data_IF_871580194663
#
_entry.id   IF_871580194663
#
_cell.length_a   1.000
_cell.length_b   1.000
_cell.length_c   1.000
_cell.angle_alpha   90.00
_cell.angle_beta   90.00
_cell.angle_gamma   90.00
#
_symmetry.space_group_name_H-M   'P 1'
#
loop_
_entity.id
_entity.type
_entity.pdbx_description
1 polymer ?
#
# COMPACT_ATOMS: atom_id res chain seq x y z
N UNK A 1 -28.67 52.59 22.34
CA UNK A 1 -27.73 51.21 22.83
C UNK A 1 -27.27 50.50 22.01
N UNK A 2 -25.81 50.23 22.21
CA UNK A 2 -25.03 49.75 21.58
C UNK A 2 -24.78 48.23 22.43
N UNK A 3 -24.65 47.14 21.90
CA UNK A 3 -24.95 45.78 23.15
C UNK A 3 -23.58 45.73 22.46
N UNK A 4 -22.65 45.68 24.05
CA UNK A 4 -20.97 45.21 23.67
C UNK A 4 -21.43 44.17 23.16
N UNK A 5 -20.24 43.71 22.29
CA UNK A 5 -20.35 42.15 21.31
C UNK A 5 -18.93 41.62 22.36
N UNK A 6 -19.45 40.94 23.48
CA UNK A 6 -19.40 39.81 24.56
C UNK A 6 -18.45 38.56 23.59
N UNK A 7 -18.61 38.29 22.42
CA UNK A 7 -18.77 37.24 21.41
C UNK A 7 -17.28 37.04 21.04
N UNK A 8 -16.94 38.34 20.72
CA UNK A 8 -15.25 38.09 19.94
C UNK A 8 -14.37 37.40 20.83
N UNK A 9 -14.18 37.61 21.90
CA UNK A 9 -13.39 36.73 22.65
C UNK A 9 -13.21 34.73 22.98
N UNK A 10 -14.41 34.41 23.20
CA UNK A 10 -15.05 33.68 22.89
C UNK A 10 -14.19 32.94 21.64
N UNK A 11 -15.27 33.33 20.59
CA UNK A 11 -14.38 32.87 19.18
C UNK A 11 -13.11 32.91 18.68
N UNK A 12 -12.29 33.94 19.29
CA UNK A 12 -10.71 34.26 19.13
C UNK A 12 -10.13 32.55 19.75
N UNK A 13 -10.50 32.12 21.41
CA UNK A 13 -10.16 31.07 21.71
C UNK A 13 -10.60 30.06 21.20
N UNK A 14 -11.82 29.75 20.92
CA UNK A 14 -12.03 28.78 19.68
C UNK A 14 -11.17 28.21 18.66
N UNK A 15 -10.71 29.27 18.31
CA UNK A 15 -10.15 29.10 16.84
C UNK A 15 -8.73 28.95 16.94
N UNK A 16 -7.89 29.73 18.36
CA UNK A 16 -7.17 29.06 18.56
C UNK A 16 -6.62 28.03 19.28
N UNK A 17 -7.95 27.52 19.89
CA UNK A 17 -8.02 25.67 20.64
C UNK A 17 -8.33 24.67 19.55
N UNK A 18 -8.45 25.56 18.39
CA UNK A 18 -8.75 24.35 17.49
C UNK A 18 -7.44 24.23 16.56
N UNK A 19 -6.93 25.20 16.28
CA UNK A 19 -5.46 25.36 15.94
C UNK A 19 -4.47 24.42 16.39
N UNK A 20 -4.04 24.37 17.96
CA UNK A 20 -3.43 24.02 18.98
C UNK A 20 -4.11 22.57 18.42
N UNK A 21 -5.33 22.10 18.27
CA UNK A 21 -5.86 20.50 18.31
C UNK A 21 -5.23 19.88 17.26
N UNK A 22 -5.27 20.95 15.62
CA UNK A 22 -4.99 20.20 14.56
C UNK A 22 -3.60 19.96 14.45
N UNK A 23 -2.63 20.64 14.65
CA UNK A 23 -1.64 20.83 14.90
C UNK A 23 -0.66 19.37 16.05
N UNK A 24 -1.29 19.48 17.25
CA UNK A 24 -1.13 17.79 17.95
C UNK A 24 -1.71 16.52 17.57
N UNK A 25 -2.36 17.09 16.28
CA UNK A 25 -3.10 15.70 15.81
C UNK A 25 -1.93 15.26 14.59
N UNK A 26 -1.54 16.70 13.83
CA UNK A 26 -0.49 16.42 12.56
C UNK A 26 0.89 15.76 13.71
N UNK A 27 1.42 16.26 14.55
CA UNK A 27 2.53 16.05 15.21
C UNK A 27 2.24 14.43 15.89
N UNK A 28 1.39 14.33 16.33
CA UNK A 28 1.01 12.94 16.74
C UNK A 28 0.95 11.81 15.47
N UNK A 29 0.85 11.87 14.21
CA UNK A 29 0.81 11.23 13.40
C UNK A 29 1.84 11.08 12.89
N UNK A 30 2.68 12.06 12.10
CA UNK A 30 4.05 12.33 11.64
C UNK A 30 5.03 11.82 12.36
N UNK A 31 4.58 11.82 14.13
CA UNK A 31 5.71 11.15 14.71
C UNK A 31 5.57 9.63 14.97
N UNK A 32 4.12 9.15 15.06
CA UNK A 32 4.06 8.20 15.05
C UNK A 32 4.67 7.39 13.53
N UNK A 33 4.03 7.74 12.37
CA UNK A 33 4.64 7.26 11.41
C UNK A 33 6.18 7.49 11.44
N UNK A 34 7.39 8.13 11.95
CA UNK A 34 8.49 8.28 11.98
C UNK A 34 9.31 7.31 12.78
N UNK A 35 8.12 7.23 14.03
CA UNK A 35 8.72 6.49 14.84
C UNK A 35 9.16 4.70 14.32
N UNK A 36 7.61 4.55 14.13
CA UNK A 36 7.49 3.32 13.40
C UNK A 36 8.61 2.97 12.41
N UNK A 37 8.66 4.10 11.24
CA UNK A 37 9.77 3.67 9.85
C UNK A 37 11.33 3.31 10.71
N UNK A 38 11.22 4.32 11.73
CA UNK A 38 12.66 3.77 12.84
C UNK A 38 13.08 2.47 13.29
N UNK A 39 11.73 2.51 13.81
CA UNK A 39 11.58 1.12 14.54
C UNK A 39 12.07 -0.06 13.13
N UNK A 40 11.36 0.16 12.43
CA UNK A 40 11.53 -1.29 10.79
C UNK A 40 13.18 -1.14 10.38
N UNK A 41 13.85 -0.13 10.76
CA UNK A 41 15.19 0.01 10.47
C UNK A 41 16.19 -0.72 11.48
N UNK A 42 15.62 -0.40 12.86
CA UNK A 42 16.58 -0.43 13.66
C UNK A 42 16.33 -2.33 13.99
N UNK A 43 15.34 -2.94 14.08
CA UNK A 43 14.76 -4.42 14.20
C UNK A 43 14.87 -4.94 13.21
N UNK A 44 15.39 -4.39 11.71
CA UNK A 44 16.04 -5.25 9.98
C UNK A 44 16.81 -6.04 10.62
N UNK A 45 16.69 -7.27 11.03
CA UNK A 45 17.60 -8.66 11.15
C UNK A 45 18.85 -8.91 9.41
N UNK A 46 19.76 -7.44 9.41
CA UNK A 46 20.69 -8.02 8.58
C UNK A 46 20.83 -9.64 8.65
N UNK A 47 20.29 -10.29 7.06
CA UNK A 47 21.16 -11.02 7.22
C UNK A 47 22.63 -11.54 7.02
N UNK A 48 23.37 -12.59 7.74
CA UNK A 48 24.97 -12.86 7.98
C UNK A 48 25.90 -12.63 6.46
N UNK A 49 25.02 -12.98 5.34
CA UNK A 49 25.38 -13.01 3.92
C UNK A 49 24.21 -11.70 2.91
N UNK A 50 25.13 -10.84 3.16
CA UNK A 50 24.56 -9.76 2.15
C UNK A 50 23.89 -10.40 0.99
N UNK A 51 22.07 -10.17 1.07
CA UNK A 51 21.18 -10.57 -0.39
C UNK A 51 21.05 -9.97 -1.62
N UNK A 52 20.76 -10.87 -2.62
CA UNK A 52 20.87 -9.85 -3.86
C UNK A 52 19.88 -8.49 -3.91
N UNK A 53 19.01 -8.48 -2.83
CA UNK A 53 18.51 -7.25 -2.95
C UNK A 53 18.96 -6.01 -2.17
N UNK A 54 19.96 -6.45 -1.30
CA UNK A 54 20.99 -5.71 -0.21
C UNK A 54 22.03 -5.16 -1.09
N UNK A 55 22.15 -5.92 -2.70
CA UNK A 55 23.43 -5.63 -3.34
C UNK A 55 22.45 -4.60 -4.67
N UNK A 56 21.63 -4.61 -4.40
CA UNK A 56 20.80 -3.48 -5.35
C UNK A 56 20.23 -4.62 -7.26
N UNK A 57 20.98 -5.63 -6.67
CA UNK A 57 21.03 -6.18 -7.84
C UNK A 57 19.72 -6.56 -8.83
N UNK A 58 19.55 -5.60 -10.17
CA UNK A 58 18.62 -5.44 -10.86
C UNK A 58 17.39 -6.56 -11.22
N UNK A 59 16.16 -6.19 -10.80
CA UNK A 59 15.03 -7.35 -10.70
C UNK A 59 15.14 -8.41 -12.03
N UNK A 60 15.22 -8.20 -13.06
CA UNK A 60 15.45 -9.12 -13.91
C UNK A 60 16.48 -9.93 -14.29
N UNK A 61 17.73 -9.38 -13.14
CA UNK A 61 18.77 -10.70 -12.89
C UNK A 61 18.59 -11.36 -11.51
N UNK A 62 17.78 -11.38 -10.74
CA UNK A 62 17.46 -11.95 -8.99
C UNK A 62 17.10 -13.10 -10.01
N UNK A 63 18.01 -14.44 -8.89
CA UNK A 63 17.24 -15.63 -8.96
C UNK A 63 16.35 -15.57 -8.02
N UNK A 64 14.76 -15.71 -7.85
CA UNK A 64 14.01 -15.27 -7.20
C UNK A 64 13.74 -16.81 -6.21
N UNK A 65 14.23 -17.89 -7.53
CA UNK A 65 14.27 -19.60 -6.15
C UNK A 65 14.71 -19.32 -5.03
N UNK A 66 16.07 -18.80 -4.64
CA UNK A 66 16.54 -18.58 -3.67
C UNK A 66 15.96 -17.79 -2.37
N UNK A 67 14.75 -17.86 -2.86
CA UNK A 67 13.75 -16.95 -1.97
C UNK A 67 12.82 -17.61 -1.45
N UNK A 68 12.57 -18.92 -2.25
CA UNK A 68 11.43 -19.96 -1.71
C UNK A 68 11.25 -20.29 -0.47
N UNK A 69 12.36 -20.49 0.14
CA UNK A 69 12.40 -20.92 1.25
C UNK A 69 11.78 -20.16 2.98
N UNK A 70 11.35 -18.68 2.08
CA UNK A 70 11.16 -17.98 2.81
C UNK A 70 9.37 -18.00 3.65
N UNK A 71 8.88 -18.61 2.69
CA UNK A 71 7.62 -19.08 2.45
C UNK A 71 7.16 -20.71 2.94
N UNK A 72 6.48 -20.55 3.61
CA UNK A 72 6.09 -22.12 3.96
C UNK A 72 5.51 -22.79 2.93
N UNK A 73 5.65 -24.18 2.73
CA UNK A 73 5.48 -25.16 1.53
C UNK A 73 3.98 -25.50 2.07
N UNK A 74 3.22 -25.53 3.04
CA UNK A 74 2.50 -25.98 3.41
C UNK A 74 1.52 -25.35 4.28
N UNK A 75 0.10 -25.71 3.81
CA UNK A 75 -0.91 -24.72 4.77
C UNK A 75 -2.01 -26.37 4.95
N UNK A 76 -2.53 -26.61 5.93
CA UNK A 76 -3.47 -27.15 5.96
C UNK A 76 -4.81 -26.48 5.98
N UNK A 77 -4.98 -25.78 4.48
CA UNK A 77 -6.47 -25.08 4.69
C UNK A 77 -8.12 -25.68 4.47
N UNK A 78 -9.10 -25.51 5.58
CA UNK A 78 -10.21 -26.12 5.60
C UNK A 78 -10.86 -26.09 3.48
N UNK A 79 -11.16 -27.40 3.27
CA UNK A 79 -12.07 -27.25 1.69
C UNK A 79 -12.90 -26.71 1.92
N UNK A 80 -12.37 -25.64 0.94
CA UNK A 80 -13.50 -24.43 0.22
C UNK A 80 -13.33 -24.15 -0.73
N UNK A 81 -15.10 -23.74 -1.25
CA UNK A 81 -14.76 -23.40 -2.80
C UNK A 81 -14.92 -22.06 -2.75
N UNK A 82 -13.50 -22.03 -3.59
CA UNK A 82 -13.11 -21.29 -3.86
C UNK A 82 -13.36 -20.50 -5.59
N UNK A 83 -13.59 -19.31 -5.36
CA UNK A 83 -14.06 -18.61 -6.83
C UNK A 83 -12.32 -17.96 -7.35
N UNK A 84 -11.69 -18.82 -8.33
CA UNK A 84 -10.37 -18.96 -8.40
C UNK A 84 -10.21 -17.71 -9.70
N UNK A 85 -11.52 -17.43 -10.66
CA UNK A 85 -11.32 -17.07 -11.87
C UNK A 85 -12.48 -15.78 -11.53
N UNK A 86 -11.94 -14.90 -11.90
CA UNK A 86 -12.69 -12.90 -11.45
C UNK A 86 -12.00 -12.61 -13.01
N UNK A 87 -12.83 -11.75 -13.53
CA UNK A 87 -13.28 -10.24 -14.16
C UNK A 87 -12.06 -9.27 -13.38
N UNK A 88 -11.29 -8.76 -14.21
CA UNK A 88 -10.26 -7.83 -13.52
C UNK A 88 -11.15 -6.39 -13.14
N UNK A 89 -11.01 -5.88 -12.30
CA UNK A 89 -11.98 -4.96 -11.96
C UNK A 89 -11.67 -3.21 -12.23
N UNK A 90 -10.47 -3.48 -12.88
CA UNK A 90 -9.56 -2.11 -14.16
C UNK A 90 -8.83 -2.60 -14.88
N UNK A 91 -8.32 -1.63 -15.90
CA UNK A 91 -7.35 -2.28 -16.79
C UNK A 91 -6.09 -2.65 -15.77
N UNK A 92 -4.96 -3.97 -16.51
CA UNK A 92 -4.00 -3.64 -15.41
C UNK A 92 -2.62 -3.39 -16.59
N UNK A 93 -1.67 -2.20 -16.33
CA UNK A 93 -0.45 -2.38 -17.05
C UNK A 93 0.86 -3.04 -16.37
N UNK A 94 1.42 -3.95 -17.67
CA UNK A 94 2.67 -3.84 -17.11
C UNK A 94 3.75 -3.41 -18.12
N UNK A 95 5.03 -2.95 -17.14
CA UNK A 95 6.30 -2.80 -18.01
C UNK A 95 7.17 -3.19 -17.65
N UNK A 96 8.11 -3.31 -18.93
CA UNK A 96 9.35 -4.13 -18.73
C UNK A 96 10.27 -3.21 -17.72
N UNK A 97 10.23 -1.82 -17.55
CA UNK A 97 10.77 -1.06 -16.94
C UNK A 97 9.66 -0.23 -15.81
N UNK A 98 10.29 0.56 -14.76
CA UNK A 98 9.66 1.20 -14.35
C UNK A 98 9.50 2.75 -15.06
N UNK A 99 8.49 3.23 -15.30
CA UNK A 99 8.27 4.33 -16.57
C UNK A 99 8.47 5.48 -16.21
N UNK A 100 9.22 6.29 -16.88
CA UNK A 100 9.97 7.35 -16.72
C UNK A 100 8.75 8.62 -17.44
N UNK A 101 7.70 8.46 -17.04
CA UNK A 101 6.66 9.79 -17.62
C UNK A 101 6.17 8.97 -19.23
N UNK A 102 5.34 8.71 -19.65
CA UNK A 102 4.44 8.70 -21.06
C UNK A 102 5.07 6.97 -21.61
N UNK A 103 5.75 6.40 -21.03
CA UNK A 103 6.01 4.94 -21.60
C UNK A 103 4.66 4.26 -21.73
N UNK A 104 4.85 3.40 -22.46
CA UNK A 104 3.73 2.49 -22.95
C UNK A 104 4.14 1.59 -22.05
N UNK A 105 2.51 0.36 -22.51
CA UNK A 105 2.64 -0.51 -20.90
C UNK A 105 3.49 -1.64 -22.33
N UNK A 106 4.03 -2.40 -21.89
CA UNK A 106 4.60 -3.87 -22.31
C UNK A 106 3.60 -4.98 -22.34
N UNK A 107 2.46 -5.15 -21.68
CA UNK A 107 1.35 -5.83 -21.28
C UNK A 107 0.14 -5.04 -20.70
N UNK A 108 -0.92 -4.99 -21.53
CA UNK A 108 -2.27 -4.21 -20.47
C UNK A 108 -3.32 -5.73 -20.72
N UNK A 109 -4.17 -6.08 -19.71
CA UNK A 109 -5.20 -6.47 -19.29
C UNK A 109 -6.45 -6.16 -19.14
N UNK A 110 -7.24 -5.69 -19.99
CA UNK A 110 -8.27 -4.75 -20.39
C UNK A 110 -8.57 -5.05 -18.87
N UNK A 111 -10.10 -3.86 -18.75
CA UNK A 111 -10.75 -4.49 -17.56
C UNK A 111 -12.03 -5.17 -17.84
N UNK A 112 -12.55 -5.75 -16.80
CA UNK A 112 -13.45 -7.06 -17.35
C UNK A 112 -13.35 -8.07 -17.78
N UNK A 113 -11.71 -8.07 -18.42
CA UNK A 113 -10.93 -9.23 -18.91
C UNK A 113 -11.35 -10.19 -17.55
N UNK A 114 -11.58 -12.00 -18.31
CA UNK A 114 -11.77 -12.70 -17.07
C UNK A 114 -10.06 -13.63 -16.71
N UNK A 115 -9.60 -12.87 -15.75
CA UNK A 115 -8.23 -14.20 -15.07
C UNK A 115 -8.02 -15.12 -14.50
N UNK A 116 -7.53 -15.93 -13.72
CA UNK A 116 -6.80 -16.94 -13.04
C UNK A 116 -6.09 -16.01 -11.53
N UNK A 117 -7.32 -15.74 -10.87
CA UNK A 117 -6.59 -14.77 -9.65
C UNK A 117 -5.62 -15.42 -8.45
N UNK A 118 -6.54 -16.51 -8.46
CA UNK A 118 -6.02 -18.11 -7.42
C UNK A 118 -5.61 -18.86 -8.97
N UNK A 119 -4.37 -19.44 -8.77
CA UNK A 119 -3.85 -20.66 -9.29
C UNK A 119 -4.33 -21.86 -8.51
N UNK A 120 -4.77 -22.64 -9.43
CA UNK A 120 -5.41 -24.37 -9.26
C UNK A 120 -4.17 -25.18 -8.48
N UNK A 121 -3.25 -25.03 -8.91
CA UNK A 121 -1.85 -25.53 -9.94
C UNK A 121 -1.07 -25.33 -8.07
N UNK A 122 -0.68 -24.76 -7.45
CA UNK A 122 -0.61 -24.38 -6.33
C UNK A 122 -0.57 -25.28 -5.01
N UNK A 123 0.23 -26.78 -4.73
CA UNK A 123 0.63 -27.51 -3.78
C UNK A 123 0.25 -26.24 -2.20
N UNK A 124 -0.59 -26.49 -1.52
CA UNK A 124 -0.47 -25.63 -0.34
C UNK A 124 -2.02 -24.55 -0.61
N UNK A 125 -1.01 -23.15 -0.17
CA UNK A 125 -2.35 -22.27 -0.07
C UNK A 125 -2.26 -21.37 -1.21
N UNK A 126 -3.31 -21.78 -1.95
CA UNK A 126 -4.32 -20.70 -3.26
C UNK A 126 -3.41 -19.52 -3.47
N UNK A 127 -3.48 -18.37 -2.10
CA UNK A 127 -2.77 -17.33 -1.74
C UNK A 127 -1.52 -17.01 -1.86
N UNK A 128 -0.57 -17.95 -2.37
CA UNK A 128 1.10 -18.60 -1.59
C UNK A 128 1.77 -18.84 -3.07
N UNK A 129 1.03 -18.46 -4.60
CA UNK A 129 2.23 -18.00 -5.67
C UNK A 129 3.17 -17.36 -5.94
N UNK A 130 4.36 -17.25 -4.67
CA UNK A 130 5.39 -16.04 -5.36
C UNK A 130 5.55 -16.03 -6.11
N UNK A 131 5.54 -14.29 -7.00
CA UNK A 131 5.71 -13.65 -7.87
C UNK A 131 4.40 -14.05 -8.61
N UNK A 132 3.37 -14.11 -8.41
CA UNK A 132 2.18 -14.04 -9.28
C UNK A 132 1.63 -12.97 -8.90
N UNK A 133 0.63 -12.33 -9.81
CA UNK A 133 -0.59 -11.46 -9.37
C UNK A 133 -0.19 -10.41 -7.99
N UNK A 134 -1.39 -11.00 -7.17
CA UNK A 134 -0.86 -9.98 -5.83
C UNK A 134 0.10 -10.99 -4.87
N UNK A 135 0.74 -12.04 -4.79
CA UNK A 135 1.70 -12.07 -4.50
C UNK A 135 3.22 -11.80 -4.96
N UNK A 136 3.13 -10.78 -5.30
CA UNK A 136 3.91 -9.98 -6.14
C UNK A 136 5.64 -9.63 -4.94
N UNK A 137 7.25 -9.48 -5.77
CA UNK A 137 7.89 -9.35 -5.12
C UNK A 137 8.10 -7.51 -4.76
N UNK A 138 8.88 -7.11 -4.23
CA UNK A 138 8.68 -5.88 -4.35
C UNK A 138 9.99 -5.31 -5.08
N UNK A 139 9.90 -4.31 -5.62
CA UNK A 139 11.29 -4.03 -6.04
C UNK A 139 11.39 -2.76 -5.23
N UNK A 140 13.08 -1.75 -5.83
CA UNK A 140 13.40 -0.49 -5.16
C UNK A 140 12.82 0.70 -4.85
N UNK A 141 11.56 1.04 -5.28
CA UNK A 141 10.85 2.00 -5.73
C UNK A 141 9.69 1.84 -4.73
N UNK A 142 8.99 2.67 -4.03
CA UNK A 142 7.88 2.35 -3.66
C UNK A 142 6.78 2.42 -4.33
N UNK A 143 5.75 1.43 -4.00
CA UNK A 143 4.47 1.56 -5.05
C UNK A 143 4.80 0.55 -5.86
N UNK A 144 5.93 0.17 -6.49
CA UNK A 144 6.09 -1.11 -7.67
C UNK A 144 6.47 -2.19 -7.34
N UNK A 145 5.81 -2.92 -8.15
CA UNK A 145 5.72 -4.57 -7.92
C UNK A 145 6.55 -5.12 -9.18
N UNK A 146 7.44 -6.54 -8.63
CA UNK A 146 7.61 -6.81 -9.94
C UNK A 146 7.47 -8.67 -9.81
N UNK A 147 6.60 -8.60 -10.93
CA UNK A 147 5.47 -10.00 -11.38
C UNK A 147 5.23 -10.62 -12.22
N UNK A 148 4.59 -11.53 -12.20
CA UNK A 148 4.00 -12.54 -13.28
C UNK A 148 2.60 -11.97 -13.50
N UNK A 149 2.47 -11.54 -14.56
CA UNK A 149 1.22 -11.28 -14.86
C UNK A 149 -0.07 -12.18 -14.69
N UNK A 150 -0.91 -11.88 -14.22
CA UNK A 150 -2.25 -12.61 -14.08
C UNK A 150 -2.65 -13.47 -15.44
N UNK A 151 -2.60 -14.76 -15.28
CA UNK A 151 -3.17 -15.64 -16.55
C UNK A 151 -4.61 -15.33 -17.15
N UNK A 152 -5.05 -15.21 -18.19
CA UNK A 152 -6.32 -15.00 -18.64
C UNK A 152 -6.74 -16.59 -18.64
N UNK A 153 -8.04 -16.61 -18.41
CA UNK A 153 -8.60 -17.68 -18.06
C UNK A 153 -8.99 -18.55 -19.55
N UNK A 154 -8.65 -18.06 -20.54
CA UNK A 154 -8.82 -18.48 -21.99
C UNK A 154 -7.59 -19.25 -22.67
N UNK A 155 -6.50 -19.03 -21.64
CA UNK A 155 -5.03 -19.00 -21.92
C UNK A 155 -4.87 -20.72 -21.65
N UNK A 156 -4.59 -21.78 -22.09
CA UNK A 156 -4.01 -23.06 -21.99
C UNK A 156 -2.74 -22.61 -21.92
N UNK A 157 -2.43 -22.26 -22.29
CA UNK A 157 -0.79 -22.48 -22.16
C UNK A 157 0.13 -21.92 -20.72
N UNK A 158 -0.06 -22.95 -19.56
CA UNK A 158 0.75 -22.28 -18.06
C UNK A 158 2.06 -22.54 -18.32
N UNK A 159 2.48 -22.48 -19.05
CA UNK A 159 3.93 -22.34 -19.33
C UNK A 159 4.42 -20.97 -20.21
N UNK A 160 3.60 -20.44 -20.85
CA UNK A 160 3.47 -19.15 -21.48
C UNK A 160 4.57 -18.14 -21.11
N UNK A 161 4.32 -17.62 -19.77
CA UNK A 161 4.01 -15.98 -19.04
C UNK A 161 4.93 -16.70 -17.64
N UNK A 162 6.23 -17.08 -17.79
CA UNK A 162 7.43 -16.88 -16.95
C UNK A 162 7.64 -15.59 -16.55
N UNK A 163 7.77 -14.79 -17.57
CA UNK A 163 8.12 -13.09 -17.87
C UNK A 163 7.86 -12.30 -16.36
N UNK A 164 8.85 -12.00 -15.84
CA UNK A 164 8.19 -10.56 -15.05
C UNK A 164 8.15 -9.33 -15.55
N UNK A 165 7.34 -8.72 -15.20
CA UNK A 165 7.36 -7.45 -14.98
C UNK A 165 6.98 -6.46 -13.54
N UNK A 166 6.67 -4.82 -14.11
CA UNK A 166 6.60 -3.93 -13.31
C UNK A 166 5.46 -3.37 -13.64
N UNK A 167 4.68 -3.32 -12.07
CA UNK A 167 3.31 -2.96 -11.99
C UNK A 167 3.11 -2.07 -10.67
N UNK A 168 2.22 -1.26 -10.72
CA UNK A 168 2.09 -0.55 -9.55
C UNK A 168 0.96 -1.42 -8.89
N UNK A 169 1.21 -1.69 -7.47
CA UNK A 169 0.83 -2.23 -6.81
C UNK A 169 -0.70 -1.61 -6.33
N UNK A 170 -1.14 -0.50 -6.75
CA UNK A 170 -2.71 -0.34 -6.39
C UNK A 170 -3.59 -0.98 -7.09
N UNK A 171 -3.01 -1.67 -8.40
CA UNK A 171 -3.90 -2.11 -9.58
C UNK A 171 -3.97 -3.54 -8.84
N UNK A 172 -2.62 -3.98 -8.48
CA UNK A 172 -2.71 -5.44 -7.77
C UNK A 172 -3.65 -5.36 -6.45
N UNK A 173 -4.09 -4.22 -5.56
CA UNK A 173 -4.44 -4.41 -4.39
C UNK A 173 -6.09 -4.26 -4.94
N UNK A 174 -6.54 -3.34 -5.90
CA UNK A 174 -7.72 -3.84 -6.94
C UNK A 174 -8.56 -4.80 -7.30
N UNK A 175 -7.54 -5.66 -7.61
CA UNK A 175 -7.88 -7.21 -7.60
C UNK A 175 -7.72 -7.89 -6.98
N UNK A 176 -7.50 -7.87 -6.11
CA UNK A 176 -7.13 -8.77 -4.35
C UNK A 176 -8.31 -7.68 -3.50
N UNK A 177 -8.80 -7.01 -3.46
CA UNK A 177 -10.52 -6.16 -3.36
C UNK A 177 -11.48 -7.23 -4.15
N UNK A 178 -11.38 -7.59 -5.43
CA UNK A 178 -12.45 -8.23 -6.03
C UNK A 178 -12.24 -9.54 -5.45
N UNK A 179 -11.12 -10.42 -5.48
CA UNK A 179 -10.91 -11.47 -4.43
C UNK A 179 -11.29 -11.64 -3.32
N UNK A 180 -10.87 -10.91 -2.40
CA UNK A 180 -11.82 -11.10 -1.15
C UNK A 180 -13.09 -10.44 -0.80
N UNK A 181 -13.57 -9.93 -2.02
CA UNK A 181 -15.20 -9.97 -2.03
C UNK A 181 -15.81 -10.88 -2.60
N UNK A 182 -15.05 -11.59 -3.62
CA UNK A 182 -15.88 -13.07 -3.93
C UNK A 182 -15.48 -14.72 -3.14
N UNK A 183 -14.65 -14.12 -2.27
CA UNK A 183 -14.67 -15.49 -1.57
C UNK A 183 -14.91 -14.98 -0.16
N UNK A 184 -15.53 -15.24 0.55
CA UNK A 184 -16.44 -15.24 1.93
C UNK A 184 -15.17 -15.65 3.13
N UNK A 185 -14.62 -16.80 2.61
CA UNK A 185 -13.62 -17.16 3.77
C UNK A 185 -12.22 -16.57 3.70
N UNK A 186 -11.39 -15.91 3.13
CA UNK A 186 -10.92 -14.55 3.34
C UNK A 186 -11.22 -13.56 3.89
N UNK A 187 -12.80 -13.19 3.85
CA UNK A 187 -13.26 -12.35 4.69
C UNK A 187 -13.12 -12.84 6.28
N UNK A 188 -13.53 -13.73 6.28
CA UNK A 188 -13.37 -14.36 8.02
C UNK A 188 -12.31 -14.33 8.32
N UNK A 189 -11.42 -15.44 7.55
CA UNK A 189 -9.80 -15.23 8.22
C UNK A 189 -9.30 -13.88 7.96
N UNK A 190 -9.27 -12.60 7.82
CA UNK A 190 -8.88 -11.26 7.84
C UNK A 190 -9.58 -10.95 9.12
N UNK A 191 -11.05 -11.31 9.38
CA UNK A 191 -11.68 -10.82 10.59
C UNK A 191 -11.26 -11.66 11.95
N UNK A 192 -11.19 -12.95 11.43
CA UNK A 192 -10.68 -13.69 12.95
C UNK A 192 -9.23 -13.31 13.24
N UNK A 193 -8.80 -12.43 12.82
CA UNK A 193 -7.25 -11.60 12.63
C UNK A 193 -7.43 -10.52 13.58
N UNK A 194 -8.60 -9.76 13.78
CA UNK A 194 -8.80 -8.90 14.39
C UNK A 194 -8.51 -7.58 13.59
N UNK A 195 -8.24 -8.11 11.68
CA UNK A 195 -8.15 -6.57 10.88
C UNK A 195 -9.29 -6.12 10.16
N UNK A 196 -9.32 -4.64 10.18
CA UNK A 196 -10.26 -4.07 8.91
C UNK A 196 -9.98 -5.18 7.34
N UNK A 197 -10.91 -5.18 6.98
CA UNK A 197 -10.63 -5.53 5.46
C UNK A 197 -9.69 -4.66 4.62
N UNK A 198 -9.20 -3.60 4.88
CA UNK A 198 -8.59 -2.48 3.91
C UNK A 198 -7.04 -3.33 5.13
N UNK A 199 -6.84 -3.30 6.35
CA UNK A 199 -5.84 -3.95 7.04
C UNK A 199 -5.36 -4.81 6.38
N UNK A 200 -6.13 -6.03 5.90
CA UNK A 200 -5.76 -7.55 5.51
C UNK A 200 -5.45 -7.32 4.65
N UNK A 201 -5.88 -6.51 3.37
CA UNK A 201 -5.94 -6.42 1.89
C UNK A 201 -4.42 -6.09 1.84
N UNK A 202 -3.89 -5.12 2.94
CA UNK A 202 -2.72 -4.38 2.88
C UNK A 202 -1.58 -5.36 3.22
N UNK A 203 -1.96 -6.13 4.27
CA UNK A 203 -0.87 -6.94 4.54
C UNK A 203 -0.80 -8.54 3.79
N UNK A 204 -1.58 -8.53 2.88
CA UNK A 204 -1.99 -9.53 1.76
C UNK A 204 -1.03 -9.49 0.84
N UNK A 205 -1.18 -7.96 -0.18
CA UNK A 205 -0.44 -7.50 -0.96
C UNK A 205 0.85 -7.61 -0.74
N UNK A 206 1.56 -7.27 1.09
CA UNK A 206 2.83 -7.11 1.07
C UNK A 206 3.50 -8.35 1.67
N UNK A 207 2.45 -9.39 1.75
CA UNK A 207 3.10 -11.03 2.63
C UNK A 207 4.44 -11.03 2.24
N UNK A 208 4.80 -10.80 0.85
CA UNK A 208 6.32 -11.49 0.44
C UNK A 208 7.63 -10.47 1.28
N UNK A 209 7.10 -9.08 1.28
CA UNK A 209 7.86 -8.19 1.70
C UNK A 209 7.75 -8.45 3.42
N UNK A 210 6.94 -8.69 4.15
CA UNK A 210 6.88 -8.93 5.29
C UNK A 210 8.01 -10.12 6.08
N UNK A 211 8.10 -11.41 5.01
CA UNK A 211 8.94 -12.25 4.72
C UNK A 211 10.51 -12.23 4.49
N UNK A 212 10.34 -11.65 3.19
CA UNK A 212 11.37 -11.15 2.91
C UNK A 212 12.22 -10.09 4.44
N UNK A 213 11.61 -9.00 5.18
CA UNK A 213 11.71 -8.69 6.55
C UNK A 213 12.39 -9.30 7.15
N UNK A 214 11.40 -10.13 7.69
CA UNK A 214 12.08 -11.24 8.89
C UNK A 214 13.25 -11.93 8.58
N UNK A 215 13.20 -12.28 7.26
CA UNK A 215 14.26 -13.06 6.62
C UNK A 215 15.91 -12.09 6.64
N UNK A 216 15.65 -10.76 6.93
CA UNK A 216 16.78 -9.93 7.09
C UNK A 216 17.88 -10.01 4.88
N UNK A 217 16.57 -10.46 4.47
CA UNK A 217 16.96 -10.24 3.18
C UNK A 217 16.24 -8.89 2.32
N UNK A 218 15.33 -8.37 2.34
CA UNK A 218 15.05 -7.10 2.22
C UNK A 218 14.36 -5.90 2.88
N UNK A 219 14.55 -4.82 3.82
CA UNK A 219 13.31 -4.03 3.80
C UNK A 219 12.45 -3.40 3.04
N UNK A 220 11.56 -3.55 2.50
CA UNK A 220 10.66 -3.21 1.28
C UNK A 220 10.83 -1.32 1.54
N UNK A 221 10.69 -0.54 0.68
CA UNK A 221 10.17 0.80 0.73
C UNK A 221 8.67 0.63 1.17
N UNK A 222 7.82 -0.24 0.74
CA UNK A 222 6.32 -0.66 0.70
C UNK A 222 6.05 -0.93 1.91
N UNK A 223 6.77 -1.05 3.42
CA UNK A 223 6.65 -1.60 4.31
C UNK A 223 7.01 -0.08 5.59
N UNK A 224 7.35 1.39 4.69
CA UNK A 224 7.24 2.14 5.41
C UNK A 224 5.58 2.84 5.54
N UNK A 225 5.54 3.27 6.89
CA UNK A 225 4.31 4.67 6.53
C UNK A 225 4.84 6.26 6.17
N UNK A 226 4.36 6.75 5.44
CA UNK A 226 4.35 7.96 4.62
C UNK A 226 4.07 8.93 5.37
N UNK A 227 5.45 9.69 5.90
CA UNK A 227 5.01 11.04 6.96
C UNK A 227 4.31 11.92 6.86
N UNK A 228 4.18 12.19 5.56
CA UNK A 228 3.50 13.09 4.74
C UNK A 228 2.51 12.56 3.83
N UNK A 229 1.15 11.78 4.43
CA UNK A 229 -0.18 11.59 3.19
C UNK A 229 -0.70 12.79 3.23
N UNK A 230 -1.87 12.14 2.36
CA UNK A 230 -2.90 13.32 2.03
C UNK A 230 -3.45 13.95 3.37
N UNK A 231 -3.83 13.33 4.35
CA UNK A 231 -4.58 13.60 5.58
C UNK A 231 -3.30 14.66 6.49
N UNK A 232 -2.15 14.34 6.52
CA UNK A 232 -0.92 15.53 6.85
C UNK A 232 -1.23 16.65 6.20
N UNK A 233 -1.24 16.41 4.87
CA UNK A 233 -1.10 17.61 3.94
C UNK A 233 -2.74 18.91 4.58
N UNK A 234 -3.85 17.79 4.51
CA UNK A 234 -5.05 18.54 4.58
C UNK A 234 -5.08 19.48 6.04
N UNK A 235 -4.68 18.68 6.84
CA UNK A 235 -4.26 19.22 8.70
C UNK A 235 -3.43 20.21 8.09
N UNK A 236 -2.35 20.36 7.21
CA UNK A 236 -1.19 21.45 7.71
C UNK A 236 -2.28 22.68 6.93
N UNK A 237 -3.00 22.24 5.42
CA UNK A 237 -3.50 22.74 4.73
C UNK A 237 -4.60 24.43 5.44
N UNK A 238 -5.57 23.01 6.35
CA UNK A 238 -6.88 23.78 7.57
C UNK A 238 -6.10 25.01 8.72
N UNK A 239 -5.05 24.55 9.13
CA UNK A 239 -3.94 25.40 9.88
C UNK A 239 -3.86 26.38 9.96
N UNK A 240 -3.48 26.26 7.99
CA UNK A 240 -2.73 27.19 7.38
C UNK A 240 -3.85 28.41 7.52
N UNK A 241 -4.95 27.70 6.68
CA UNK A 241 -6.08 29.02 6.24
C UNK A 241 -6.48 29.49 7.68
N UNK A 242 -6.56 28.79 8.69
CA UNK A 242 -7.31 29.47 9.75
C UNK A 242 -6.44 30.42 10.27
N UNK A 243 -5.09 30.22 10.95
CA UNK A 243 -4.41 31.30 10.96
C UNK A 243 -4.16 32.39 9.95
N UNK A 244 -4.57 32.17 8.52
CA UNK A 244 -4.60 33.39 7.63
C UNK A 244 -5.81 34.53 7.61
N UNK A 245 -7.07 33.69 8.06
CA UNK A 245 -8.33 34.28 8.64
C UNK A 245 -7.93 35.04 9.66
N UNK A 246 -7.31 34.49 10.60
CA UNK A 246 -7.33 35.36 12.15
C UNK A 246 -6.28 36.60 11.82
N UNK A 247 -5.63 36.34 10.47
CA UNK A 247 -4.40 37.66 10.68
C UNK A 247 -4.81 38.64 9.45
N UNK A 248 -6.02 38.34 8.78
CA UNK A 248 -6.77 39.39 7.81
C UNK A 248 -7.94 39.67 8.85
N UNK A 249 -8.08 39.21 9.54
CA UNK A 249 -9.15 39.73 10.37
C UNK A 249 -8.96 41.01 11.28
N UNK A 250 -7.44 40.44 11.82
CA UNK A 250 -6.93 41.52 12.47
C UNK A 250 -6.74 42.76 11.53
N UNK A 251 -5.96 42.78 10.74
CA UNK A 251 -5.63 43.30 8.77
C UNK A 251 -6.65 44.91 8.82
N UNK A 252 -8.01 44.34 8.87
CA UNK A 252 -8.99 44.49 8.14
C UNK A 252 -9.27 45.73 9.34
N UNK A 253 -9.27 45.54 10.64
CA UNK A 253 -9.57 45.95 11.99
C UNK A 253 -8.81 47.12 12.22
N UNK A 254 -7.32 47.41 11.99
CA UNK A 254 -6.42 48.03 11.71
C UNK A 254 -6.83 49.04 10.80
N UNK A 255 -7.04 49.06 9.47
CA UNK A 255 -7.41 49.85 8.47
C UNK A 255 -8.82 50.60 8.88
N UNK A 256 -9.85 49.88 9.61
CA UNK A 256 -10.60 50.95 10.04
C UNK A 256 -10.98 51.61 11.25
N UNK A 257 -9.77 51.74 11.77
CA UNK A 257 -9.25 52.95 13.32
C UNK A 257 -7.86 53.74 13.00
N UNK A 258 -7.87 53.66 11.21
CA UNK A 258 -7.04 54.35 10.79
C UNK A 258 -7.34 55.75 10.13
#
# INVERSE_FOLDING_TARGET
MSIPSASKPILWWCVVGTVILLFCLFMYRTGAAMYHNQQLRQEFPAATNASPYQQAVPMDQMDFAAYTSYFPDIFALPDYEWTNRIETPISLKYYAEIPSSGEAAALEIAKGTTIIAIPEWTTGSPFYEVGYGYTSYPSYEQGWRYVRPFMLAEDSDLASNQKYYYVDINSLEAVLDKVIKVNPPVRAEIRQQGWSLSKGKYFIARSVDHALYRHGAYLSPDLYDRVMDRWNAILLGAIGIMIAAVLLSRGVWLRRHR
#
